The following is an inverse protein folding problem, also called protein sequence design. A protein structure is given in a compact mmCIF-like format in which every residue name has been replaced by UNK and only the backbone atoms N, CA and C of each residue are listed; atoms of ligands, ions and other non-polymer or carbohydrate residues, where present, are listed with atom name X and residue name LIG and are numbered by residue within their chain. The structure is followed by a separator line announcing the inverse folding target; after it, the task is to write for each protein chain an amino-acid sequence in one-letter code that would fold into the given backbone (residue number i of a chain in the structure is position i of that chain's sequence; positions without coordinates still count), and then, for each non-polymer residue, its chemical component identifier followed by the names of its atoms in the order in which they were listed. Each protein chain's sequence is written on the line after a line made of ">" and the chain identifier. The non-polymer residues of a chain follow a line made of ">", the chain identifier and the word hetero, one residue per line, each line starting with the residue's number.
data_IF_115169444874
#
_entry.id   IF_115169444874
#
_cell.length_a   1.000
_cell.length_b   1.000
_cell.length_c   1.000
_cell.angle_alpha   90.00
_cell.angle_beta   90.00
_cell.angle_gamma   90.00
#
_symmetry.space_group_name_H-M   'P 1'
#
loop_
_entity.id
_entity.type
_entity.pdbx_description
1 polymer ?
#
# COMPACT_ATOMS: atom_id res chain seq x y z
N UNK A 1 -2.41 55.30 27.33
CA UNK A 1 -1.71 54.31 27.10
C UNK A 1 -2.11 53.36 27.35
N UNK A 2 -2.95 52.72 28.16
CA UNK A 2 -3.05 51.60 28.60
C UNK A 2 -4.31 50.83 27.78
N UNK A 3 -5.32 52.04 27.47
CA UNK A 3 -6.76 51.56 26.87
C UNK A 3 -6.50 51.23 25.06
N UNK A 4 -5.59 51.29 24.65
CA UNK A 4 -5.26 51.28 23.42
C UNK A 4 -4.88 49.84 22.81
N UNK A 5 -3.98 49.02 23.89
CA UNK A 5 -4.02 48.15 23.94
C UNK A 5 -4.38 46.57 23.94
N UNK A 6 -5.53 47.07 24.62
CA UNK A 6 -7.15 46.00 25.02
C UNK A 6 -7.79 46.08 24.28
N UNK A 7 -8.19 46.93 23.38
CA UNK A 7 -9.06 47.21 22.15
C UNK A 7 -8.88 46.63 20.89
N UNK A 8 -7.67 46.52 20.92
CA UNK A 8 -6.51 46.03 19.61
C UNK A 8 -6.56 44.66 19.51
N UNK A 9 -6.79 44.00 20.35
CA UNK A 9 -6.76 42.48 21.19
C UNK A 9 -7.83 41.85 21.18
N UNK A 10 -9.45 42.69 21.45
CA UNK A 10 -10.51 41.97 21.77
C UNK A 10 -10.97 42.06 19.90
N UNK A 11 -10.39 43.01 19.53
CA UNK A 11 -11.22 43.03 17.95
C UNK A 11 -10.60 41.90 16.87
N UNK A 12 -9.50 41.98 17.02
CA UNK A 12 -8.90 40.37 16.60
C UNK A 12 -9.47 39.11 16.91
N UNK A 13 -10.10 38.91 17.81
CA UNK A 13 -10.70 37.65 18.74
C UNK A 13 -12.14 37.61 17.87
N UNK A 14 -12.95 38.99 17.10
CA UNK A 14 -13.76 38.80 16.95
C UNK A 14 -14.41 39.11 15.71
N UNK A 15 -13.18 38.93 14.63
CA UNK A 15 -13.19 39.21 13.15
C UNK A 15 -13.01 37.81 12.40
N UNK A 16 -12.79 36.73 13.33
CA UNK A 16 -11.93 35.39 12.55
C UNK A 16 -12.81 34.30 12.93
N UNK A 17 -14.49 34.86 13.28
CA UNK A 17 -15.40 33.91 13.32
C UNK A 17 -16.88 34.14 12.32
N UNK A 18 -16.23 34.51 11.41
CA UNK A 18 -17.24 34.78 10.02
C UNK A 18 -17.30 32.87 9.48
N UNK A 19 -18.65 33.16 8.40
CA UNK A 19 -18.59 31.89 7.92
C UNK A 19 -17.50 31.21 6.81
N UNK A 20 -16.22 32.18 6.45
CA UNK A 20 -15.39 32.11 5.74
C UNK A 20 -14.38 31.55 6.60
N UNK A 21 -13.90 31.77 7.71
CA UNK A 21 -13.22 31.28 8.72
C UNK A 21 -13.73 29.55 8.85
N UNK A 22 -14.92 29.01 8.94
CA UNK A 22 -15.43 28.07 8.89
C UNK A 22 -14.81 26.68 8.06
N UNK A 23 -15.35 27.94 6.43
CA UNK A 23 -15.50 26.83 5.15
C UNK A 23 -13.79 26.66 5.08
N UNK A 24 -12.79 28.12 5.44
CA UNK A 24 -11.27 27.48 5.22
C UNK A 24 -10.49 26.01 6.37
N UNK A 25 -11.42 26.41 7.78
CA UNK A 25 -11.40 25.15 8.22
C UNK A 25 -11.55 23.99 8.31
N UNK A 26 -12.57 23.88 7.05
CA UNK A 26 -13.08 22.88 6.46
C UNK A 26 -12.33 21.72 5.08
N UNK A 27 -11.88 23.20 4.68
CA UNK A 27 -10.69 22.72 3.45
C UNK A 27 -9.58 22.40 4.18
N UNK A 28 -8.97 23.15 5.11
CA UNK A 28 -7.79 22.57 6.18
C UNK A 28 -7.51 21.28 6.93
N UNK A 29 -8.56 20.90 7.03
CA UNK A 29 -8.57 19.46 8.24
C UNK A 29 -7.57 18.25 6.79
N UNK A 30 -6.54 18.29 6.83
CA UNK A 30 -5.52 16.71 6.19
C UNK A 30 -6.85 15.63 7.43
N UNK A 31 -7.43 14.48 6.11
CA UNK A 31 -7.52 13.71 6.22
C UNK A 31 -7.10 12.64 7.64
N UNK A 32 -7.22 13.12 8.51
CA UNK A 32 -6.65 12.19 9.84
C UNK A 32 -7.51 10.74 9.94
N UNK A 33 -8.75 10.88 9.99
CA UNK A 33 -9.87 10.03 9.76
C UNK A 33 -9.09 9.15 8.87
N UNK A 34 -8.28 9.00 7.78
CA UNK A 34 -7.92 8.13 6.82
C UNK A 34 -6.86 7.24 7.55
N UNK A 35 -5.85 8.02 7.89
CA UNK A 35 -4.82 7.45 8.79
C UNK A 35 -5.38 6.41 9.53
N UNK A 36 -6.34 6.68 10.57
CA UNK A 36 -6.87 6.00 12.13
C UNK A 36 -7.82 4.60 11.36
N UNK A 37 -7.82 4.51 10.09
CA UNK A 37 -9.02 3.70 9.50
C UNK A 37 -8.21 2.32 9.40
N UNK A 38 -8.72 0.96 9.80
CA UNK A 38 -7.94 -0.28 9.47
C UNK A 38 -8.66 -1.02 8.01
N UNK A 39 -8.17 -1.84 7.31
CA UNK A 39 -8.53 -2.30 6.27
C UNK A 39 -9.63 -3.16 6.27
N UNK A 40 -10.33 -2.90 5.52
CA UNK A 40 -11.67 -3.88 5.40
C UNK A 40 -10.98 -5.56 5.07
N UNK A 41 -11.00 -6.88 5.76
CA UNK A 41 -11.10 -7.98 5.30
C UNK A 41 -11.87 -8.50 4.40
N UNK A 42 -11.13 -8.37 2.78
CA UNK A 42 -12.24 -8.86 1.44
C UNK A 42 -12.30 -10.38 1.39
N UNK A 43 -13.21 -10.77 0.61
CA UNK A 43 -13.90 -11.69 0.61
C UNK A 43 -14.05 -12.33 -0.47
N UNK A 44 -13.98 -13.55 -1.23
CA UNK A 44 -14.57 -13.66 -2.15
C UNK A 44 -16.14 -14.02 -2.24
N UNK A 45 -16.61 -13.28 -3.58
CA UNK A 45 -17.87 -13.42 -3.71
C UNK A 45 -18.71 -14.43 -4.55
N UNK A 46 -19.74 -14.63 -4.38
CA UNK A 46 -20.31 -15.85 -4.81
C UNK A 46 -20.10 -15.60 -6.77
N UNK A 47 -20.24 -14.44 -6.95
CA UNK A 47 -20.00 -14.25 -8.04
C UNK A 47 -18.48 -14.39 -8.92
N UNK A 48 -17.56 -14.75 -8.01
CA UNK A 48 -16.32 -14.94 -8.54
C UNK A 48 -15.94 -16.11 -8.28
N UNK A 49 -16.66 -16.91 -7.29
CA UNK A 49 -16.69 -18.43 -7.49
C UNK A 49 -17.19 -18.78 -8.66
N UNK A 50 -18.36 -18.70 -9.30
CA UNK A 50 -18.89 -19.06 -10.03
C UNK A 50 -17.94 -18.53 -11.81
N UNK A 51 -17.61 -17.37 -11.32
CA UNK A 51 -16.95 -17.15 -12.88
C UNK A 51 -15.50 -17.84 -12.69
N UNK A 52 -14.83 -18.13 -11.54
CA UNK A 52 -13.45 -18.75 -11.13
C UNK A 52 -13.82 -20.31 -11.99
N UNK A 53 -14.71 -20.91 -11.77
CA UNK A 53 -15.38 -22.18 -12.08
C UNK A 53 -15.26 -21.86 -14.02
N UNK A 54 -16.34 -21.25 -14.56
CA UNK A 54 -16.16 -21.03 -15.64
C UNK A 54 -14.90 -20.69 -16.78
N UNK A 55 -14.04 -19.97 -15.74
CA UNK A 55 -12.78 -19.72 -16.84
C UNK A 55 -11.91 -21.37 -16.14
N UNK A 56 -11.84 -21.46 -15.78
CA UNK A 56 -11.14 -22.78 -15.35
C UNK A 56 -11.63 -23.81 -16.55
N UNK A 57 -12.88 -23.95 -16.62
CA UNK A 57 -13.23 -24.86 -17.44
C UNK A 57 -13.32 -24.62 -19.14
N UNK A 58 -12.89 -23.13 -19.06
CA UNK A 58 -13.33 -23.01 -20.70
C UNK A 58 -11.51 -22.99 -20.91
N UNK A 59 -10.47 -22.57 -20.03
CA UNK A 59 -9.73 -22.60 -20.27
C UNK A 59 -8.97 -24.24 -20.53
N UNK A 60 -9.96 -25.07 -19.88
CA UNK A 60 -9.62 -26.99 -20.28
C UNK A 60 -10.01 -27.38 -21.45
N UNK A 61 -11.54 -26.75 -21.48
CA UNK A 61 -11.66 -27.78 -23.32
C UNK A 61 -10.86 -26.19 -23.99
N UNK A 62 -11.02 -25.07 -24.83
CA UNK A 62 -10.78 -24.58 -25.56
C UNK A 62 -9.25 -24.22 -25.41
N UNK A 63 -8.31 -24.04 -24.44
CA UNK A 63 -7.13 -23.31 -24.81
C UNK A 63 -6.44 -23.90 -26.12
N UNK A 64 -5.77 -23.55 -27.05
CA UNK A 64 -5.49 -23.91 -27.97
C UNK A 64 -4.32 -24.59 -27.41
N UNK A 65 -3.20 -24.46 -26.26
CA UNK A 65 -2.61 -25.68 -25.12
C UNK A 65 -3.51 -26.23 -24.14
N UNK A 66 -3.30 -27.52 -24.51
CA UNK A 66 -4.10 -28.07 -23.61
C UNK A 66 -3.03 -28.06 -22.35
N UNK A 67 -2.77 -27.24 -21.30
CA UNK A 67 -2.31 -27.39 -20.18
C UNK A 67 -3.42 -28.22 -18.81
N UNK A 68 -2.95 -29.16 -18.16
CA UNK A 68 -3.97 -29.85 -17.27
C UNK A 68 -3.53 -28.75 -15.98
N UNK A 69 -4.05 -28.66 -15.33
CA UNK A 69 -4.34 -27.97 -14.13
C UNK A 69 -4.00 -28.77 -12.60
N UNK A 70 -2.32 -29.07 -12.77
CA UNK A 70 -1.77 -29.64 -11.67
C UNK A 70 -0.69 -29.20 -10.95
N UNK A 71 -0.27 -29.52 -9.76
CA UNK A 71 0.87 -29.03 -9.14
C UNK A 71 1.73 -27.96 -9.92
N UNK A 72 2.20 -28.49 -10.68
CA UNK A 72 2.85 -28.19 -11.56
C UNK A 72 2.75 -26.46 -12.24
N UNK A 73 1.11 -26.49 -12.49
CA UNK A 73 0.21 -25.24 -12.99
C UNK A 73 0.15 -24.93 -11.54
N UNK A 74 -0.16 -25.03 -10.25
CA UNK A 74 -0.24 -24.77 -9.26
C UNK A 74 0.94 -23.84 -8.60
N UNK A 75 2.20 -24.41 -8.58
CA UNK A 75 3.36 -23.92 -8.14
C UNK A 75 3.55 -22.90 -9.03
N UNK A 76 3.06 -22.72 -10.66
CA UNK A 76 3.88 -21.46 -11.27
C UNK A 76 2.64 -20.46 -11.29
N UNK A 77 1.47 -21.00 -10.72
CA UNK A 77 0.11 -19.90 -10.60
C UNK A 77 0.27 -19.20 -9.25
N UNK A 78 1.11 -19.87 -8.13
CA UNK A 78 1.42 -19.18 -7.01
C UNK A 78 2.62 -17.94 -6.98
N UNK A 79 3.91 -18.89 -7.62
CA UNK A 79 4.98 -17.74 -8.34
C UNK A 79 4.37 -16.37 -8.65
N UNK A 80 3.80 -16.41 -9.55
CA UNK A 80 2.71 -15.49 -10.65
C UNK A 80 2.05 -14.32 -9.83
N UNK A 81 1.65 -14.94 -8.97
CA UNK A 81 0.00 -14.06 -8.28
C UNK A 81 0.97 -13.42 -7.23
N UNK A 82 2.44 -14.59 -6.47
CA UNK A 82 3.06 -13.62 -5.38
C UNK A 82 3.69 -12.85 -6.49
N UNK A 83 4.46 -12.90 -7.55
CA UNK A 83 5.52 -11.33 -8.00
C UNK A 83 4.60 -10.74 -8.66
N UNK A 84 2.49 -10.53 -8.89
CA UNK A 84 1.94 -10.09 -9.38
C UNK A 84 1.46 -8.99 -8.10
N UNK A 85 1.68 -9.00 -7.02
CA UNK A 85 1.48 -8.51 -5.77
C UNK A 85 2.76 -8.33 -5.06
N UNK A 86 3.83 -8.47 -5.33
CA UNK A 86 5.11 -8.22 -4.72
C UNK A 86 6.60 -8.05 -5.14
N UNK A 87 6.40 -7.98 -6.39
CA UNK A 87 7.76 -7.79 -7.28
C UNK A 87 8.67 -7.56 -6.80
N UNK A 88 9.19 -6.20 -6.64
CA UNK A 88 9.86 -5.88 -5.61
C UNK A 88 10.46 -6.24 -4.07
N UNK A 89 9.67 -7.44 -3.70
CA UNK A 89 10.06 -7.84 -2.55
C UNK A 89 10.44 -6.87 -1.20
N UNK A 90 9.27 -6.10 -0.71
CA UNK A 90 9.41 -5.09 -0.58
C UNK A 90 8.04 -5.13 0.90
N UNK A 91 6.78 -5.59 0.53
CA UNK A 91 5.74 -5.83 1.35
C UNK A 91 5.92 -7.09 2.30
N UNK A 92 5.88 -8.30 1.77
CA UNK A 92 5.85 -9.52 2.41
C UNK A 92 7.46 -9.52 3.18
N UNK A 93 7.64 -10.63 4.04
CA UNK A 93 8.50 -11.08 4.72
C UNK A 93 8.98 -12.93 4.59
N UNK A 94 9.29 -13.45 4.95
CA UNK A 94 10.55 -14.30 4.80
C UNK A 94 9.30 -15.47 5.59
N UNK A 95 8.56 -14.97 6.14
CA UNK A 95 7.55 -15.51 7.37
C UNK A 95 6.12 -15.56 6.98
N UNK A 96 6.12 -14.63 5.97
CA UNK A 96 4.56 -14.36 4.90
C UNK A 96 4.48 -15.50 3.88
N UNK A 97 6.01 -15.36 3.11
CA UNK A 97 6.29 -16.49 2.15
C UNK A 97 5.92 -17.58 3.03
N UNK A 98 6.30 -18.42 3.56
CA UNK A 98 6.54 -19.51 4.77
C UNK A 98 5.10 -19.91 4.88
N UNK A 99 4.69 -19.31 5.34
CA UNK A 99 2.86 -19.03 5.81
C UNK A 99 2.56 -19.26 4.37
N UNK A 100 2.71 -19.15 3.29
CA UNK A 100 1.91 -19.03 1.68
C UNK A 100 2.05 -20.30 1.26
N UNK A 101 3.48 -21.00 1.36
CA UNK A 101 3.92 -21.66 1.14
C UNK A 101 3.21 -23.27 0.86
N UNK A 102 2.43 -23.62 1.99
CA UNK A 102 0.94 -24.00 2.49
C UNK A 102 0.25 -24.72 0.96
N UNK A 103 0.36 -23.20 0.26
CA UNK A 103 -1.24 -23.16 -1.18
C UNK A 103 0.00 -23.46 -2.11
N UNK A 104 1.19 -23.70 -2.14
CA UNK A 104 1.35 -23.60 -3.81
C UNK A 104 1.44 -24.94 -4.23
N UNK A 105 0.90 -26.05 -4.11
CA UNK A 105 0.72 -26.97 -4.70
C UNK A 105 -0.72 -27.30 -4.73
N UNK A 106 -1.84 -26.92 -4.01
CA UNK A 106 -3.15 -26.76 -3.89
C UNK A 106 -4.42 -25.95 -4.66
N UNK A 107 -3.15 -24.64 -5.09
CA UNK A 107 -4.06 -23.66 -5.97
C UNK A 107 -4.81 -24.09 -7.17
N UNK A 108 -4.58 -25.53 -7.90
CA UNK A 108 -4.96 -25.92 -8.98
C UNK A 108 -6.18 -26.60 -8.29
N UNK A 109 -6.22 -27.42 -7.12
CA UNK A 109 -7.44 -27.63 -6.46
C UNK A 109 -8.89 -26.95 -6.29
N UNK A 110 -7.81 -25.95 -5.09
CA UNK A 110 -9.01 -24.81 -4.93
C UNK A 110 -9.48 -24.22 -6.24
N UNK A 111 -9.12 -23.92 -7.72
CA UNK A 111 -9.77 -23.54 -8.64
C UNK A 111 -10.43 -23.89 -9.23
N UNK A 112 -10.24 -25.35 -9.20
CA UNK A 112 -10.91 -26.65 -9.70
C UNK A 112 -12.27 -26.81 -9.08
N UNK A 113 -12.58 -26.66 -7.66
CA UNK A 113 -13.76 -26.26 -6.79
C UNK A 113 -14.37 -24.80 -6.65
N UNK A 114 -13.73 -24.01 -7.00
CA UNK A 114 -14.00 -22.78 -6.77
C UNK A 114 -14.02 -21.97 -5.76
N UNK A 115 -12.68 -22.51 -4.48
CA UNK A 115 -12.82 -21.85 -3.96
C UNK A 115 -11.11 -20.84 -4.21
N UNK A 116 -11.51 -19.51 -3.29
CA UNK A 116 -10.69 -18.46 -3.73
C UNK A 116 -10.65 -17.98 -2.25
N UNK A 117 -10.53 -18.54 -1.38
CA UNK A 117 -9.97 -18.32 0.12
C UNK A 117 -8.46 -17.68 0.17
N UNK A 118 -8.19 -18.99 -0.25
CA UNK A 118 -6.34 -18.66 -0.44
C UNK A 118 -5.94 -17.87 -0.94
N UNK A 119 -6.26 -17.24 -2.28
CA UNK A 119 -5.99 -16.12 -3.13
C UNK A 119 -6.47 -14.73 -2.20
N UNK A 120 -7.42 -14.82 -1.72
CA UNK A 120 -8.08 -13.75 -1.13
C UNK A 120 -7.07 -13.40 0.55
N UNK A 121 -6.71 -15.05 1.56
CA UNK A 121 -5.94 -14.62 2.45
C UNK A 121 -4.66 -14.11 2.14
N UNK A 122 -3.58 -14.77 0.83
CA UNK A 122 -2.49 -14.02 0.32
C UNK A 122 -2.73 -12.03 0.30
N UNK A 123 -3.98 -12.18 -0.36
CA UNK A 123 -3.88 -10.89 -0.90
C UNK A 123 -4.52 -9.82 0.71
N UNK A 124 -4.94 -10.10 1.39
CA UNK A 124 -5.56 -9.08 2.64
C UNK A 124 -4.26 -9.35 3.07
N UNK A 125 -3.53 -10.25 3.55
CA UNK A 125 -2.03 -10.05 3.92
C UNK A 125 -1.01 -8.78 3.49
N UNK A 126 -1.07 -9.17 1.84
CA UNK A 126 -0.51 -7.55 1.12
C UNK A 126 -1.60 -6.69 0.93
N UNK A 127 -2.60 -6.44 1.89
CA UNK A 127 -3.10 -4.98 1.58
C UNK A 127 -2.84 -4.66 2.90
N UNK A 128 -2.79 -5.16 3.69
CA UNK A 128 -2.28 -5.00 5.25
C UNK A 128 -1.05 -4.48 5.34
N UNK A 129 0.22 -4.89 4.70
CA UNK A 129 1.83 -4.57 4.75
C UNK A 129 1.42 -3.48 3.73
N UNK A 130 0.69 -2.82 2.74
CA UNK A 130 0.99 -1.69 2.14
C UNK A 130 0.15 -0.52 2.73
N UNK A 131 -0.63 -1.05 3.50
CA UNK A 131 -1.40 0.21 4.38
C UNK A 131 -0.08 0.56 5.15
N UNK A 132 0.27 -0.64 6.30
CA UNK A 132 1.15 -0.18 7.09
C UNK A 132 2.24 0.61 6.29
N UNK A 133 2.67 0.16 5.62
CA UNK A 133 3.66 1.20 4.65
C UNK A 133 3.59 2.30 4.34
N UNK A 134 2.78 2.39 4.16
CA UNK A 134 1.62 3.85 3.65
C UNK A 134 1.69 4.86 4.43
N UNK A 135 0.83 4.54 6.00
CA UNK A 135 1.57 4.59 7.26
C UNK A 135 2.87 5.14 8.16
N UNK A 136 3.29 4.41 7.56
CA UNK A 136 4.80 4.42 8.18
C UNK A 136 5.53 5.56 7.26
N UNK A 137 5.46 5.94 6.28
CA UNK A 137 5.95 6.87 5.33
C UNK A 137 5.15 8.12 5.47
N UNK A 138 3.80 8.40 5.67
CA UNK A 138 3.49 9.44 6.12
C UNK A 138 3.80 9.88 7.62
N UNK A 139 4.25 8.95 8.38
CA UNK A 139 4.70 9.30 10.16
C UNK A 139 6.08 9.91 9.68
N UNK A 140 6.89 8.84 8.96
CA UNK A 140 8.11 9.37 8.83
C UNK A 140 8.12 10.62 8.19
N UNK A 141 7.61 11.30 7.11
CA UNK A 141 7.56 12.44 6.60
C UNK A 141 7.31 13.36 7.43
N UNK A 142 6.18 13.30 7.91
CA UNK A 142 5.52 14.07 9.22
C UNK A 142 6.65 14.59 10.32
N UNK A 143 7.87 13.76 10.80
CA UNK A 143 8.28 13.75 11.97
C UNK A 143 9.52 13.66 11.44
N UNK A 144 10.41 13.17 10.68
CA UNK A 144 11.94 12.98 10.36
C UNK A 144 12.39 13.30 8.96
N UNK A 145 11.36 14.14 8.15
CA UNK A 145 12.05 14.32 6.67
C UNK A 145 12.87 15.74 6.86
N UNK A 146 13.27 16.57 8.27
CA UNK A 146 14.06 17.41 8.49
C UNK A 146 15.45 16.41 8.71
N UNK A 147 14.89 15.22 9.32
CA UNK A 147 16.73 14.79 10.06
C UNK A 147 16.83 13.55 9.05
N UNK A 148 16.74 13.73 8.17
CA UNK A 148 17.37 12.81 6.69
C UNK A 148 18.76 13.02 6.62
N UNK A 149 19.80 12.13 7.30
CA UNK A 149 21.33 12.21 6.86
C UNK A 149 21.89 11.72 5.15
N UNK A 150 22.05 12.61 4.58
CA UNK A 150 22.63 12.38 3.50
C UNK A 150 24.24 12.43 3.64
N UNK A 151 24.65 12.50 4.38
CA UNK A 151 25.78 12.32 3.81
C UNK A 151 26.76 10.98 4.13
N UNK A 152 25.51 9.90 4.33
CA UNK A 152 25.95 8.70 4.74
C UNK A 152 25.88 8.24 3.28
N UNK A 153 26.97 7.13 2.86
CA UNK A 153 27.05 6.72 1.85
C UNK A 153 26.29 5.12 1.61
N UNK A 154 24.52 5.39 1.39
CA UNK A 154 23.90 4.63 1.19
C UNK A 154 23.77 4.02 0.30
N UNK A 155 23.08 2.51 0.04
CA UNK A 155 23.33 2.31 -1.41
C UNK A 155 21.41 1.85 -1.41
N UNK A 156 21.00 2.29 -2.23
CA UNK A 156 19.89 1.78 -2.55
C UNK A 156 19.48 0.60 -4.05
N UNK A 157 19.09 -0.52 -3.56
CA UNK A 157 19.03 -1.22 -4.67
C UNK A 157 17.85 -1.23 -5.42
N UNK A 158 18.04 -0.86 -6.79
CA UNK A 158 16.51 -0.66 -7.13
C UNK A 158 15.59 -1.67 -7.95
N UNK A 159 16.60 -2.52 -8.60
CA UNK A 159 15.90 -3.87 -8.87
C UNK A 159 16.22 -4.52 -7.34
N UNK A 160 14.76 -5.55 -6.83
CA UNK A 160 14.57 -6.26 -6.23
C UNK A 160 14.20 -7.47 -6.37
N UNK A 161 14.00 -7.67 -7.86
CA UNK A 161 12.92 -8.79 -8.29
C UNK A 161 14.25 -9.92 -7.85
N UNK A 162 14.81 -9.89 -7.48
CA UNK A 162 15.82 -11.29 -7.38
C UNK A 162 16.08 -11.59 -5.77
N UNK A 163 15.75 -10.32 -4.97
CA UNK A 163 16.74 -9.80 -3.76
C UNK A 163 16.13 -11.57 -3.25
N UNK A 164 16.59 -11.53 -1.89
CA UNK A 164 15.85 -12.55 -0.44
C UNK A 164 14.30 -11.14 0.01
N UNK A 165 13.72 -12.18 0.40
CA UNK A 165 12.64 -11.34 1.22
C UNK A 165 13.34 -10.94 2.36
N UNK A 166 12.73 -9.63 2.89
CA UNK A 166 13.32 -9.17 4.05
C UNK A 166 12.82 -10.43 5.22
N UNK A 167 14.30 -10.31 6.43
CA UNK A 167 13.98 -11.52 7.66
C UNK A 167 12.49 -11.14 8.10
N UNK A 168 12.58 -9.74 8.56
CA UNK A 168 11.57 -9.09 9.27
C UNK A 168 10.91 -8.33 9.24
N UNK A 169 10.32 -7.44 9.89
CA UNK A 169 10.14 -5.75 10.06
C UNK A 169 10.67 -4.94 9.95
N UNK A 170 11.66 -5.13 10.49
CA UNK A 170 12.72 -3.97 11.05
C UNK A 170 13.84 -3.73 9.39
N UNK A 171 14.00 -5.23 8.71
CA UNK A 171 14.60 -5.53 7.81
C UNK A 171 13.58 -4.77 6.37
N UNK A 172 12.72 -5.00 6.59
CA UNK A 172 11.49 -4.24 5.51
C UNK A 172 11.41 -3.04 5.81
N UNK A 173 11.24 -2.29 7.19
CA UNK A 173 11.76 -1.15 7.08
C UNK A 173 12.72 -0.28 6.77
N UNK A 174 13.56 -0.79 6.91
CA UNK A 174 14.81 -0.08 6.26
C UNK A 174 15.09 -0.08 4.81
N UNK A 175 14.19 -0.90 3.86
CA UNK A 175 13.84 -0.96 2.64
C UNK A 175 13.54 0.37 2.07
N UNK A 176 12.65 0.70 2.95
CA UNK A 176 11.08 1.79 2.75
C UNK A 176 12.07 3.21 3.34
N UNK A 177 13.04 2.87 4.12
CA UNK A 177 13.45 4.56 4.67
C UNK A 177 14.55 4.47 3.68
N UNK A 178 15.31 3.51 2.72
CA UNK A 178 16.02 4.20 1.42
C UNK A 178 14.93 4.44 0.60
N UNK A 179 14.49 3.68 0.47
CA UNK A 179 13.25 4.60 -0.61
C UNK A 179 13.00 6.01 -0.28
N UNK A 180 11.99 6.14 0.77
CA UNK A 180 12.12 7.45 0.99
C UNK A 180 13.10 8.37 1.12
N UNK A 181 14.07 8.09 1.77
CA UNK A 181 15.69 8.97 1.55
C UNK A 181 15.69 9.52 0.08
N UNK A 182 15.88 8.05 -0.78
CA UNK A 182 16.46 9.03 -2.36
C UNK A 182 14.90 9.43 -3.20
N UNK A 183 13.73 9.20 -2.77
CA UNK A 183 12.41 10.35 -3.07
C UNK A 183 12.81 11.92 -2.51
N UNK A 184 13.24 11.69 -1.30
CA UNK A 184 13.52 13.42 -1.00
C UNK A 184 15.25 13.53 -1.86
N UNK A 185 15.71 12.92 -1.75
CA UNK A 185 17.68 13.07 -2.58
C UNK A 185 16.81 13.62 -4.11
N UNK A 186 16.02 12.91 -4.74
CA UNK A 186 15.31 13.37 -6.07
C UNK A 186 14.68 14.83 -6.29
N UNK A 187 13.96 14.90 -4.90
CA UNK A 187 12.88 16.23 -5.13
C UNK A 187 13.93 17.52 -4.47
N UNK A 188 15.09 17.11 -3.42
CA UNK A 188 16.18 17.82 -3.23
C UNK A 188 16.91 18.59 -4.64
N UNK A 189 17.45 17.51 -5.78
CA UNK A 189 18.19 17.79 -6.40
C UNK A 189 17.44 18.47 -7.51
N UNK A 190 16.13 18.72 -7.42
CA UNK A 190 15.04 19.31 -8.57
C UNK A 190 15.10 20.89 -8.02
N UNK A 191 15.55 21.01 -7.46
CA UNK A 191 15.17 22.44 -6.49
C UNK A 191 14.46 22.54 -5.53
N UNK A 192 13.78 21.68 -5.04
CA UNK A 192 12.84 21.74 -4.41
C UNK A 192 13.09 22.69 -2.36
N UNK A 193 12.44 23.13 -1.88
CA UNK A 193 12.20 23.10 -0.27
C UNK A 193 12.37 21.65 0.42
N UNK A 194 12.71 21.41 1.16
CA UNK A 194 11.76 20.78 2.45
C UNK A 194 10.15 20.82 3.23
N UNK A 195 9.62 22.05 2.81
CA UNK A 195 8.48 21.79 2.99
C UNK A 195 7.79 21.60 1.81
N UNK A 196 8.00 22.28 0.66
CA UNK A 196 7.35 21.86 -0.52
C UNK A 196 7.64 19.91 -0.46
N UNK A 197 8.90 19.49 -0.08
CA UNK A 197 9.06 18.03 -0.31
C UNK A 197 8.17 17.34 0.47
N UNK A 198 7.75 17.22 1.59
CA UNK A 198 7.13 16.85 2.53
C UNK A 198 5.29 17.26 2.32
N UNK A 199 4.97 18.34 2.14
CA UNK A 199 3.43 18.40 0.96
C UNK A 199 3.19 17.27 -0.25
N UNK A 200 4.43 17.64 -0.84
CA UNK A 200 4.53 16.59 -2.17
C UNK A 200 4.36 15.35 -1.53
N UNK A 201 5.25 14.61 -1.13
CA UNK A 201 5.22 13.20 -0.61
C UNK A 201 3.84 13.09 0.22
N UNK A 202 3.37 13.71 0.97
CA UNK A 202 2.56 13.78 2.27
C UNK A 202 1.43 13.40 1.32
N UNK A 203 1.37 14.22 0.57
CA UNK A 203 -0.78 14.11 -0.74
C UNK A 203 -0.04 12.73 -1.25
N UNK A 204 1.27 12.59 -1.97
CA UNK A 204 0.83 11.35 -2.44
C UNK A 204 0.96 10.40 -1.83
N UNK A 205 0.88 9.99 -0.24
CA UNK A 205 0.91 8.83 0.51
C UNK A 205 0.08 8.85 1.13
N UNK A 206 -1.06 9.94 1.14
CA UNK A 206 -2.12 10.19 1.67
C UNK A 206 -3.59 9.74 0.30
N UNK A 207 -3.46 10.29 -0.59
CA UNK A 207 -3.62 9.56 -1.65
C UNK A 207 -3.93 7.75 -1.93
N UNK A 208 -2.37 7.94 -2.22
CA UNK A 208 -1.99 6.17 -2.29
C UNK A 208 -2.69 4.70 -0.90
N UNK A 209 -2.72 5.58 0.18
CA UNK A 209 -3.49 4.91 1.25
C UNK A 209 -4.81 5.50 1.29
N UNK A 210 -5.18 6.31 0.99
CA UNK A 210 -6.88 6.21 0.31
C UNK A 210 -7.59 5.32 -0.80
N UNK A 211 -6.34 5.18 -1.87
CA UNK A 211 -6.78 4.15 -2.76
C UNK A 211 -6.52 2.78 -2.12
N UNK A 212 -5.38 2.50 -1.40
CA UNK A 212 -5.27 0.97 -0.47
C UNK A 212 -6.66 0.86 0.28
N UNK A 213 -7.22 1.57 1.02
CA UNK A 213 -8.47 1.35 1.86
C UNK A 213 -9.41 1.01 1.18
N UNK A 214 -9.64 2.05 -0.38
CA UNK A 214 -10.79 1.52 -0.56
C UNK A 214 -10.99 0.08 -1.83
N UNK A 215 -9.64 -0.07 -1.64
CA UNK A 215 -9.51 -1.78 -2.71
C UNK A 215 -11.19 -2.84 -2.23
N UNK A 216 -11.85 -3.06 -3.25
CA UNK A 216 -12.53 -3.87 -3.14
C UNK A 216 -12.45 -5.92 -3.89
N UNK A 217 -12.90 -6.64 -3.16
CA UNK A 217 -13.21 -7.80 -3.65
C UNK A 217 -12.98 -8.02 -5.30
N UNK A 218 -13.59 -7.25 -5.46
CA UNK A 218 -13.61 -7.20 -7.21
C UNK A 218 -12.34 -6.88 -7.70
N UNK A 219 -11.43 -5.96 -6.99
CA UNK A 219 -9.99 -6.22 -7.27
C UNK A 219 -9.09 -6.72 -7.25
N UNK A 220 -9.02 -7.48 -5.96
CA UNK A 220 -8.49 -8.53 -5.17
C UNK A 220 -8.69 -9.83 -6.48
N UNK A 221 -9.95 -10.27 -6.90
CA UNK A 221 -10.41 -11.37 -7.86
C UNK A 221 -9.84 -10.72 -9.03
N UNK A 222 -9.67 -9.73 -9.60
CA UNK A 222 -8.95 -9.22 -10.93
C UNK A 222 -7.44 -9.43 -11.08
N UNK A 223 -6.87 -9.07 -9.87
CA UNK A 223 -5.82 -9.17 -9.87
C UNK A 223 -5.22 -10.93 -10.08
N UNK A 224 -6.39 -12.13 -9.09
CA UNK A 224 -5.59 -13.32 -8.99
C UNK A 224 -5.62 -13.89 -10.41
N UNK A 225 -6.88 -14.17 -11.00
CA UNK A 225 -7.45 -14.56 -12.21
C UNK A 225 -6.49 -13.69 -13.61
#
# INVERSE_FOLDING_TARGET
>A
LRERVCTVRLMRRGVLVGPVARVLAEISEPNDEVVANQPTILKPLDIHNRTNLTIAEQLRNNHYVKKELNDTASGQIFEKFIESLDRGRAYFTVADIEEFESYRYELDDFLKRGNLEPAFKIFNRYQSSVIDRLKFLIKNVETDIEKIDFTLDDKLQIDRENSPWPASNEERDLVWEKRLKAAVLSLRLNGKTTEEIGEQLLKRYKNQLKQALQTKSEDAFQIYM
#
